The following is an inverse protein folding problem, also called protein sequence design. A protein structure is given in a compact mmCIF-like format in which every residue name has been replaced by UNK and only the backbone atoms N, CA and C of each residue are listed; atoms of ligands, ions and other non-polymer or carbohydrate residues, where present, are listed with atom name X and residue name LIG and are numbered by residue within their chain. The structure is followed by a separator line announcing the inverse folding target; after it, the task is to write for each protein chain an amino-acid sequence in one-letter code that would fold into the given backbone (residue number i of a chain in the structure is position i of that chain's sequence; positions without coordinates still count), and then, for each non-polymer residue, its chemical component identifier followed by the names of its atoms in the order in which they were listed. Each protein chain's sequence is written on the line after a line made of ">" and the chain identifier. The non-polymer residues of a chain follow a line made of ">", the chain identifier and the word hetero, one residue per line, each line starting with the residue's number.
data_IF_566313529579
#
_entry.id   IF_566313529579
#
_cell.length_a   1.000
_cell.length_b   1.000
_cell.length_c   1.000
_cell.angle_alpha   90.00
_cell.angle_beta   90.00
_cell.angle_gamma   90.00
#
_symmetry.space_group_name_H-M   'P 1'
#
loop_
_entity.id
_entity.type
_entity.pdbx_description
1 polymer ?
#
# COMPACT_ATOMS: atom_id res chain seq x y z
N UNK A 1 -37.97 -50.35 14.10
CA UNK A 1 -38.10 -49.05 14.22
C UNK A 1 -37.08 -48.47 15.36
N UNK A 2 -35.40 -48.83 15.02
CA UNK A 2 -34.71 -48.53 15.78
C UNK A 2 -32.78 -47.98 15.04
N UNK A 3 -33.11 -47.48 13.47
CA UNK A 3 -31.89 -47.69 13.05
C UNK A 3 -32.28 -45.98 12.26
N UNK A 4 -33.45 -45.52 12.38
CA UNK A 4 -33.84 -44.11 11.86
C UNK A 4 -33.42 -42.72 12.74
N UNK A 5 -33.07 -43.17 13.69
CA UNK A 5 -32.91 -41.94 14.64
C UNK A 5 -31.17 -41.58 14.78
N UNK A 6 -30.40 -42.38 14.57
CA UNK A 6 -29.25 -41.88 15.37
C UNK A 6 -28.08 -41.24 13.72
N UNK A 7 -29.08 -40.86 12.52
CA UNK A 7 -28.36 -40.48 11.54
C UNK A 7 -28.30 -38.82 11.11
N UNK A 8 -29.38 -38.42 12.28
CA UNK A 8 -29.70 -37.00 12.39
C UNK A 8 -29.09 -36.06 13.29
N UNK A 9 -28.37 -36.91 14.30
CA UNK A 9 -27.60 -35.95 15.57
C UNK A 9 -25.92 -35.72 14.62
N UNK A 10 -25.52 -36.26 13.58
CA UNK A 10 -24.32 -36.31 13.37
C UNK A 10 -23.97 -35.11 11.86
N UNK A 11 -25.02 -34.13 11.66
CA UNK A 11 -24.81 -33.54 10.40
C UNK A 11 -25.20 -31.97 11.15
N UNK A 12 -25.75 -32.00 12.01
CA UNK A 12 -26.05 -30.30 12.79
C UNK A 12 -24.77 -30.33 13.80
N UNK A 13 -23.70 -31.57 14.17
CA UNK A 13 -22.75 -31.01 14.77
C UNK A 13 -21.40 -30.37 14.01
N UNK A 14 -21.49 -30.78 12.92
CA UNK A 14 -20.62 -30.22 11.99
C UNK A 14 -20.60 -28.69 11.49
N UNK A 15 -22.01 -28.58 10.81
CA UNK A 15 -22.39 -27.12 10.58
C UNK A 15 -21.96 -25.65 11.56
N UNK A 16 -22.59 -26.34 12.99
CA UNK A 16 -21.92 -25.18 14.20
C UNK A 16 -20.27 -25.36 14.50
N UNK A 17 -19.62 -26.07 14.14
CA UNK A 17 -17.89 -26.61 14.36
C UNK A 17 -17.55 -25.74 13.23
N UNK A 18 -17.60 -25.60 11.88
CA UNK A 18 -17.48 -24.93 10.66
C UNK A 18 -17.66 -23.53 10.86
N UNK A 19 -18.75 -22.99 11.11
CA UNK A 19 -18.88 -21.78 11.31
C UNK A 19 -18.32 -20.47 12.80
N UNK A 20 -18.03 -21.98 13.85
CA UNK A 20 -17.20 -21.01 14.67
C UNK A 20 -15.79 -20.77 14.43
N UNK A 21 -14.87 -21.83 13.84
CA UNK A 21 -13.63 -21.91 13.21
C UNK A 21 -13.26 -20.47 12.49
N UNK A 22 -14.46 -20.19 11.75
CA UNK A 22 -14.64 -19.15 10.62
C UNK A 22 -14.31 -17.98 11.38
N UNK A 23 -15.95 -17.76 12.34
CA UNK A 23 -15.75 -16.53 13.25
C UNK A 23 -14.53 -16.27 14.07
N UNK A 24 -14.10 -17.39 14.59
CA UNK A 24 -12.84 -17.42 15.51
C UNK A 24 -11.52 -17.30 14.79
N UNK A 25 -11.30 -17.18 13.52
CA UNK A 25 -10.14 -16.72 12.30
C UNK A 25 -10.35 -15.40 12.21
N UNK A 26 -11.37 -14.74 12.11
CA UNK A 26 -11.88 -13.14 11.75
C UNK A 26 -11.66 -12.23 13.03
N UNK A 27 -12.00 -12.77 14.36
CA UNK A 27 -11.80 -12.55 15.87
C UNK A 27 -10.65 -12.06 16.29
N UNK A 28 -9.57 -13.32 15.75
CA UNK A 28 -7.95 -12.94 16.45
C UNK A 28 -7.47 -11.99 15.41
N UNK A 29 -7.96 -11.99 14.14
CA UNK A 29 -6.91 -10.78 13.25
C UNK A 29 -7.28 -9.62 13.60
N UNK A 30 -8.41 -9.20 14.02
CA UNK A 30 -8.95 -7.52 14.20
C UNK A 30 -8.05 -7.47 15.89
N UNK A 31 -7.89 -8.17 16.77
CA UNK A 31 -6.80 -7.82 17.89
C UNK A 31 -5.49 -7.84 17.71
N UNK A 32 -5.31 -8.19 16.92
CA UNK A 32 -3.71 -8.53 16.56
C UNK A 32 -3.05 -7.08 15.76
N UNK A 33 -4.11 -6.94 14.72
CA UNK A 33 -3.92 -5.23 14.07
C UNK A 33 -4.09 -4.18 15.12
N UNK A 34 -4.98 -4.01 16.33
CA UNK A 34 -4.55 -3.37 17.46
C UNK A 34 -3.81 -3.33 17.56
N UNK A 35 -3.32 -4.27 18.58
CA UNK A 35 -1.28 -4.41 19.38
C UNK A 35 -0.97 -3.82 18.37
N UNK A 36 -0.56 -4.36 16.79
CA UNK A 36 0.67 -3.73 16.12
C UNK A 36 0.31 -1.96 15.80
N UNK A 37 -1.07 -1.58 16.00
CA UNK A 37 -1.16 0.15 15.81
C UNK A 37 -0.77 0.91 17.15
N UNK A 38 -1.10 0.38 18.21
CA UNK A 38 -0.54 0.63 19.28
C UNK A 38 0.39 1.07 19.48
N UNK A 39 1.17 -0.42 19.11
CA UNK A 39 2.92 -0.41 19.33
C UNK A 39 3.57 0.90 18.53
N UNK A 40 2.94 0.92 17.02
CA UNK A 40 3.69 2.02 16.23
C UNK A 40 3.41 3.29 17.22
N UNK A 41 2.55 3.75 17.09
CA UNK A 41 1.75 5.33 18.04
C UNK A 41 3.05 5.40 18.74
N UNK A 42 3.67 4.20 19.73
CA UNK A 42 4.44 4.44 20.97
C UNK A 42 5.88 4.93 19.92
N UNK A 43 5.87 4.49 18.97
CA UNK A 43 6.92 5.38 18.05
C UNK A 43 7.30 6.71 17.64
N UNK A 44 6.39 7.59 17.71
CA UNK A 44 6.58 9.05 16.64
C UNK A 44 7.86 9.23 17.38
N UNK A 45 8.58 10.04 16.60
CA UNK A 45 9.97 10.76 16.98
C UNK A 45 9.18 12.59 17.03
N UNK A 46 10.39 13.28 18.19
CA UNK A 46 9.94 14.12 18.19
C UNK A 46 9.55 15.39 16.88
N UNK A 47 10.31 15.12 15.54
CA UNK A 47 9.76 15.56 14.52
C UNK A 47 8.90 15.36 13.91
N UNK A 48 8.09 14.34 14.23
CA UNK A 48 6.97 13.10 13.46
C UNK A 48 7.14 12.00 13.04
N UNK A 49 8.04 11.66 12.53
CA UNK A 49 8.83 10.94 11.75
C UNK A 49 8.22 9.57 12.73
N UNK A 50 8.24 8.06 12.15
CA UNK A 50 8.44 6.86 12.30
C UNK A 50 9.48 5.96 12.04
N UNK A 51 10.92 6.58 12.56
CA UNK A 51 12.03 5.93 12.03
C UNK A 51 13.23 5.92 13.28
N UNK A 52 13.51 4.48 13.04
CA UNK A 52 14.74 4.48 13.65
C UNK A 52 16.40 4.51 13.33
N UNK A 53 17.63 4.79 14.10
CA UNK A 53 18.42 5.30 13.26
C UNK A 53 19.18 3.59 12.70
N UNK A 54 18.97 2.89 13.19
CA UNK A 54 19.12 1.35 12.85
C UNK A 54 18.38 0.95 11.68
N UNK A 55 17.27 1.65 11.37
CA UNK A 55 16.24 0.90 10.12
C UNK A 55 16.58 1.11 8.73
N UNK A 56 16.24 0.03 8.17
CA UNK A 56 16.95 0.30 6.43
C UNK A 56 16.63 0.87 5.65
N UNK A 57 15.15 1.18 6.00
CA UNK A 57 14.27 1.96 5.09
C UNK A 57 14.42 4.07 5.67
N UNK A 58 14.23 4.67 4.54
CA UNK A 58 14.34 5.91 5.12
C UNK A 58 13.11 6.66 5.74
N UNK A 59 13.76 7.80 6.95
CA UNK A 59 12.29 7.78 7.79
C UNK A 59 11.64 8.38 6.96
N UNK A 60 11.20 9.06 5.79
CA UNK A 60 10.17 9.22 5.20
C UNK A 60 9.22 8.29 4.52
N UNK A 61 9.77 6.87 3.62
CA UNK A 61 9.50 5.45 3.48
C UNK A 61 8.52 5.27 4.92
N UNK A 62 8.96 4.83 5.85
CA UNK A 62 8.67 4.32 7.04
C UNK A 62 7.69 4.95 7.47
N UNK A 63 7.77 6.46 7.90
CA UNK A 63 6.56 7.28 8.12
C UNK A 63 5.15 7.37 6.72
N UNK A 64 5.77 6.93 5.90
CA UNK A 64 4.67 7.16 5.29
C UNK A 64 3.85 5.70 5.22
N UNK A 65 4.76 4.31 5.48
CA UNK A 65 4.54 2.91 5.48
C UNK A 65 3.37 3.00 6.89
N UNK A 66 3.85 3.77 7.95
CA UNK A 66 3.04 4.04 9.03
C UNK A 66 1.56 4.36 8.94
N UNK A 67 1.62 5.91 8.40
CA UNK A 67 0.66 6.26 7.43
C UNK A 67 -1.07 5.07 7.15
N UNK A 68 -0.32 5.10 5.88
CA UNK A 68 -1.03 3.56 4.98
C UNK A 68 -1.47 2.73 6.31
N UNK A 69 -0.80 2.08 6.95
CA UNK A 69 -1.15 0.98 7.98
C UNK A 69 -2.29 1.39 8.81
N UNK A 70 -1.67 2.62 9.24
CA UNK A 70 -3.09 3.47 10.37
C UNK A 70 -4.43 3.91 9.77
N UNK A 71 -4.66 4.30 8.20
CA UNK A 71 -5.54 3.93 7.32
C UNK A 71 -5.94 3.21 7.15
N UNK A 72 -5.37 1.77 6.85
CA UNK A 72 -5.90 0.50 6.76
C UNK A 72 -6.41 -0.73 8.09
N UNK A 73 -5.66 0.25 8.77
CA UNK A 73 -6.65 -0.24 10.56
C UNK A 73 -7.87 0.60 10.88
N UNK A 74 -7.72 1.70 10.11
CA UNK A 74 -9.09 2.52 10.68
C UNK A 74 -8.66 3.17 11.66
N UNK A 75 -7.09 3.56 12.41
CA UNK A 75 -6.83 4.37 12.97
C UNK A 75 -7.49 6.14 12.96
N UNK A 76 -7.98 6.30 13.86
CA UNK A 76 -8.40 7.58 14.11
C UNK A 76 -7.39 8.96 13.44
N UNK A 77 -8.15 9.81 12.53
CA UNK A 77 -7.20 11.19 11.92
C UNK A 77 -6.81 11.97 13.49
N UNK A 78 -7.70 12.26 13.85
CA UNK A 78 -7.37 12.76 15.16
C UNK A 78 -6.24 11.97 16.35
N UNK A 79 -5.82 10.73 16.17
CA UNK A 79 -5.00 10.40 17.26
C UNK A 79 -3.77 10.80 17.55
N UNK A 80 -3.12 10.73 18.41
CA UNK A 80 -1.97 11.37 18.71
C UNK A 80 -0.57 10.84 17.55
N UNK A 81 0.12 11.49 17.08
CA UNK A 81 1.11 11.24 16.44
C UNK A 81 0.58 11.83 14.90
N UNK A 82 -0.61 11.29 14.73
CA UNK A 82 -1.39 11.20 12.81
C UNK A 82 -0.76 12.17 12.32
N UNK A 83 -1.05 13.62 13.04
CA UNK A 83 -0.83 15.22 12.44
C UNK A 83 0.50 15.48 12.15
N UNK A 84 1.13 14.82 13.25
CA UNK A 84 2.79 15.62 13.02
C UNK A 84 3.65 14.73 12.28
N UNK A 85 3.02 13.42 11.47
CA UNK A 85 3.63 12.54 10.93
C UNK A 85 2.99 13.25 9.25
N UNK A 86 1.66 13.66 9.21
CA UNK A 86 1.55 14.20 7.83
C UNK A 86 2.24 15.35 7.66
N UNK A 87 2.35 16.33 9.06
CA UNK A 87 3.25 17.67 8.63
C UNK A 87 4.97 16.86 8.45
N UNK A 88 5.77 16.07 8.85
CA UNK A 88 6.41 15.41 8.21
C UNK A 88 6.40 15.14 6.70
N UNK A 89 5.39 14.45 6.44
CA UNK A 89 5.47 13.93 4.92
C UNK A 89 5.69 15.48 4.14
N UNK A 90 4.65 16.27 4.67
CA UNK A 90 4.33 17.51 4.17
C UNK A 90 5.99 18.25 3.69
N UNK A 91 6.45 18.59 4.89
CA UNK A 91 7.70 19.38 4.69
C UNK A 91 8.45 18.29 3.99
N UNK A 92 8.74 17.35 3.07
CA UNK A 92 9.62 17.31 2.42
C UNK A 92 9.38 17.52 0.96
N UNK A 93 10.63 17.76 0.40
CA UNK A 93 10.44 18.73 -0.75
C UNK A 93 11.22 17.53 -2.04
N UNK A 94 12.09 16.90 -1.70
CA UNK A 94 12.12 15.98 -2.54
C UNK A 94 11.43 15.40 -3.02
N UNK A 95 10.24 15.44 -4.16
CA UNK A 95 9.61 14.87 -4.64
C UNK A 95 10.11 14.04 -6.31
N UNK A 96 10.77 12.54 -5.61
CA UNK A 96 10.57 11.62 -6.71
C UNK A 96 9.55 10.80 -6.66
N UNK A 97 9.41 10.02 -7.59
CA UNK A 97 8.25 9.14 -8.18
C UNK A 97 7.64 8.72 -7.16
N UNK A 98 8.81 7.80 -5.99
CA UNK A 98 8.16 7.05 -4.78
C UNK A 98 7.84 8.00 -4.35
N UNK A 99 8.11 9.24 -3.62
CA UNK A 99 8.39 10.24 -2.47
C UNK A 99 6.36 10.74 -2.96
N UNK A 100 6.71 11.17 -3.71
CA UNK A 100 5.16 11.96 -4.10
C UNK A 100 4.18 10.78 -4.10
N UNK A 101 4.22 9.69 -4.93
CA UNK A 101 3.47 8.87 -4.94
C UNK A 101 2.89 8.17 -3.46
N UNK A 102 3.92 8.20 -2.32
CA UNK A 102 3.53 8.00 -1.48
C UNK A 102 2.96 9.71 -0.36
N UNK A 103 3.11 10.95 -1.19
CA UNK A 103 2.55 11.44 -0.21
C UNK A 103 1.02 11.99 -0.49
N UNK A 104 0.95 11.64 -1.92
CA UNK A 104 -0.35 11.36 -2.48
C UNK A 104 -1.25 10.60 -1.97
N UNK A 105 -0.98 9.22 -1.79
CA UNK A 105 -1.64 7.80 -1.29
C UNK A 105 -1.97 8.28 0.31
N UNK A 106 -1.08 9.12 1.29
CA UNK A 106 -1.13 9.08 2.91
C UNK A 106 -2.43 10.37 2.79
N UNK A 107 -2.32 11.67 1.64
CA UNK A 107 -2.78 12.72 1.82
C UNK A 107 -4.48 12.56 1.07
N UNK A 108 -4.43 12.09 0.10
CA UNK A 108 -5.83 11.44 -0.50
C UNK A 108 -6.54 10.87 0.97
N UNK A 109 -6.10 9.55 1.74
CA UNK A 109 -6.65 8.65 2.11
C UNK A 109 -7.12 9.64 3.80
N UNK A 110 -5.85 10.47 4.10
CA UNK A 110 -6.53 11.71 5.48
C UNK A 110 -7.31 12.53 4.69
N UNK A 111 -8.47 12.54 3.75
CA UNK A 111 -9.13 13.50 2.91
C UNK A 111 -8.26 14.88 2.79
N UNK A 112 -7.42 14.71 2.09
CA UNK A 112 -6.58 16.06 1.94
C UNK A 112 -6.84 16.32 -0.07
N UNK A 113 -7.01 17.64 -0.17
CA UNK A 113 -6.85 17.69 -1.86
C UNK A 113 -5.17 17.69 -2.01
N UNK A 114 -5.17 16.37 -3.57
CA UNK A 114 -4.06 16.13 -3.85
C UNK A 114 -3.91 16.53 -5.51
N UNK A 115 -4.65 17.00 -5.92
CA UNK A 115 -4.72 17.35 -7.40
C UNK A 115 -3.62 18.00 -7.97
N UNK A 116 -2.76 19.28 -7.19
CA UNK A 116 -1.54 19.53 -7.41
C UNK A 116 -0.48 18.54 -7.72
N UNK A 117 -0.62 17.62 -6.58
CA UNK A 117 0.09 16.86 -6.42
C UNK A 117 0.08 15.33 -7.79
N UNK A 118 -0.86 15.14 -7.96
CA UNK A 118 -1.51 14.29 -9.06
C UNK A 118 -1.19 14.73 -10.85
N UNK A 119 -1.36 16.07 -10.84
CA UNK A 119 -0.81 17.37 -11.59
C UNK A 119 0.51 17.18 -11.75
N UNK A 120 1.71 17.33 -10.74
CA UNK A 120 2.80 16.81 -10.58
C UNK A 120 3.31 15.66 -11.31
N UNK A 121 2.69 14.61 -10.37
CA UNK A 121 2.93 12.96 -10.58
C UNK A 121 3.04 12.89 -12.35
N UNK A 122 1.95 13.14 -12.67
CA UNK A 122 1.46 12.71 -14.47
C UNK A 122 2.14 13.60 -15.05
N UNK A 123 2.65 14.30 -15.02
CA UNK A 123 4.00 15.44 -15.73
C UNK A 123 5.36 14.51 -15.82
N UNK A 124 5.40 13.72 -15.03
CA UNK A 124 6.68 12.52 -14.62
C UNK A 124 6.74 11.00 -15.82
N UNK A 125 5.51 11.36 -16.42
CA UNK A 125 5.19 9.92 -17.31
C UNK A 125 6.04 10.36 -18.59
N UNK A 126 6.82 9.16 -19.30
CA UNK A 126 7.91 9.25 -20.49
C UNK A 126 6.42 8.74 -21.41
N UNK A 127 7.42 8.92 -22.74
CA UNK A 127 6.69 9.02 -23.73
C UNK A 127 6.64 6.91 -24.14
N UNK A 128 7.07 6.33 -23.38
CA UNK A 128 6.99 5.00 -23.58
C UNK A 128 5.95 4.35 -22.50
N UNK A 129 5.09 5.43 -21.41
CA UNK A 129 4.14 5.17 -20.80
C UNK A 129 4.58 5.20 -19.49
N UNK A 130 5.81 4.63 -19.21
CA UNK A 130 6.39 4.19 -17.71
C UNK A 130 6.83 5.36 -16.76
N UNK A 131 7.08 5.54 -15.86
CA UNK A 131 7.60 6.80 -14.78
C UNK A 131 9.03 6.44 -14.41
N UNK A 132 9.69 7.17 -14.23
CA UNK A 132 11.06 7.29 -13.68
C UNK A 132 11.07 7.72 -12.91
N UNK A 133 12.54 7.55 -11.59
CA UNK A 133 12.72 8.29 -10.43
C UNK A 133 12.54 9.44 -10.37
N UNK A 134 12.81 10.70 -11.26
CA UNK A 134 12.52 11.85 -11.66
C UNK A 134 11.73 12.51 -13.27
N UNK A 135 11.51 13.19 -13.37
CA UNK A 135 10.70 14.05 -14.55
C UNK A 135 12.39 13.86 -15.70
N UNK A 136 12.23 12.35 -16.86
CA UNK A 136 12.75 12.66 -18.02
C UNK A 136 13.36 11.97 -17.41
N UNK A 137 13.66 11.03 -16.35
CA UNK A 137 14.48 9.91 -15.96
C UNK A 137 13.79 8.58 -16.35
N UNK A 138 14.43 7.64 -16.72
CA UNK A 138 14.19 6.19 -17.49
C UNK A 138 13.21 5.70 -16.91
N UNK A 139 12.16 5.50 -17.46
CA UNK A 139 11.10 4.54 -16.56
C UNK A 139 11.45 3.35 -16.04
N UNK A 140 10.89 2.85 -14.83
CA UNK A 140 11.26 2.06 -13.57
C UNK A 140 10.05 1.00 -13.96
N UNK A 141 10.10 -0.30 -13.67
CA UNK A 141 8.90 -1.21 -13.15
C UNK A 141 8.36 -0.32 -11.50
N UNK A 142 9.36 -0.15 -10.33
CA UNK A 142 9.13 0.19 -9.41
C UNK A 142 8.14 1.60 -9.49
N UNK A 143 9.15 3.06 -9.90
CA UNK A 143 8.30 4.04 -10.31
C UNK A 143 7.06 3.85 -10.34
N UNK A 144 6.33 3.34 -11.78
CA UNK A 144 5.92 3.06 -12.44
C UNK A 144 4.42 2.58 -11.86
N UNK A 145 5.07 1.23 -10.79
CA UNK A 145 3.83 0.88 -9.33
C UNK A 145 3.46 2.18 -8.61
N UNK A 146 4.39 2.38 -8.37
CA UNK A 146 3.89 3.33 -7.38
C UNK A 146 3.00 4.49 -8.04
N UNK A 147 3.46 4.71 -9.31
CA UNK A 147 2.50 6.40 -9.63
C UNK A 147 1.12 5.52 -10.01
N UNK A 148 0.99 4.33 -10.54
CA UNK A 148 -0.12 3.75 -10.50
C UNK A 148 -0.86 3.57 -9.43
N UNK A 149 -0.20 3.42 -7.73
CA UNK A 149 -1.16 3.41 -6.81
C UNK A 149 -1.08 4.30 -6.54
N UNK A 150 -0.66 5.63 -6.73
CA UNK A 150 -0.91 6.69 -6.24
C UNK A 150 -2.07 7.79 -6.85
N UNK A 151 -1.96 7.26 -8.17
CA UNK A 151 -3.10 7.75 -9.35
C UNK A 151 -4.59 6.86 -9.01
N UNK A 152 -4.47 5.77 -8.54
CA UNK A 152 -5.88 5.10 -7.77
C UNK A 152 -6.12 5.83 -6.44
N UNK A 153 -5.40 6.09 -5.69
CA UNK A 153 -5.45 6.43 -4.20
C UNK A 153 -6.58 7.79 -4.34
N UNK A 154 -5.84 8.99 -5.55
CA UNK A 154 -5.92 10.05 -5.67
C UNK A 154 -7.31 10.33 -6.31
N UNK A 155 -8.21 9.16 -6.62
CA UNK A 155 -9.24 9.02 -7.71
C UNK A 155 -8.79 9.22 -9.44
N UNK A 156 -7.57 9.44 -9.67
CA UNK A 156 -7.41 10.21 -10.75
C UNK A 156 -8.01 9.36 -12.07
N UNK A 157 -8.62 9.90 -13.22
CA UNK A 157 -9.56 8.81 -14.15
C UNK A 157 -9.16 9.29 -15.54
N UNK A 158 -7.83 10.16 -16.04
CA UNK A 158 -7.45 10.32 -17.27
C UNK A 158 -7.05 8.91 -17.29
N UNK A 159 -7.68 7.78 -18.74
CA UNK A 159 -7.81 6.81 -18.91
C UNK A 159 -6.19 6.71 -20.00
N UNK A 160 -5.94 7.91 -20.84
CA UNK A 160 -4.81 7.41 -21.47
C UNK A 160 -3.60 7.05 -20.70
N UNK A 161 -3.43 8.15 -19.65
CA UNK A 161 -2.00 7.98 -18.73
C UNK A 161 -2.16 6.57 -17.80
N UNK A 162 -3.51 6.26 -17.44
CA UNK A 162 -3.53 4.78 -16.78
C UNK A 162 -3.08 3.63 -17.45
N UNK A 163 -4.12 3.72 -18.69
CA UNK A 163 -3.55 2.52 -19.60
C UNK A 163 -1.80 2.57 -20.40
N UNK A 164 -1.76 3.87 -20.66
CA UNK A 164 -0.32 3.45 -20.74
C UNK A 164 0.73 3.35 -19.92
N UNK A 165 0.37 3.95 -18.63
CA UNK A 165 1.50 2.80 -17.41
C UNK A 165 1.10 1.21 -17.01
N UNK A 166 0.03 0.94 -17.35
CA UNK A 166 -0.20 -0.61 -17.52
C UNK A 166 0.25 -1.26 -18.58
N UNK A 167 0.02 -0.65 -19.91
CA UNK A 167 0.85 -1.39 -21.00
C UNK A 167 2.37 -1.12 -20.83
N UNK A 168 2.91 -0.42 -19.78
CA UNK A 168 4.35 -0.27 -19.79
C UNK A 168 4.57 -1.64 -18.84
N UNK A 169 3.92 -1.65 -17.54
CA UNK A 169 3.86 -2.80 -16.84
C UNK A 169 4.05 -4.00 -18.11
N UNK A 170 3.05 -4.36 -18.54
CA UNK A 170 2.44 -5.43 -19.19
C UNK A 170 3.78 -6.25 -20.50
N UNK A 171 4.84 -4.79 -20.93
CA UNK A 171 5.71 -5.19 -21.22
C UNK A 171 7.19 -5.43 -20.55
N UNK A 172 7.39 -5.46 -19.28
CA UNK A 172 8.15 -5.37 -18.44
C UNK A 172 8.10 -6.90 -17.69
N UNK A 173 6.70 -7.66 -17.64
CA UNK A 173 6.33 -8.68 -17.24
C UNK A 173 7.29 -10.19 -17.14
N UNK A 174 8.26 -10.98 -16.86
CA UNK A 174 9.30 -11.76 -17.11
C UNK A 174 8.54 -12.82 -17.40
N UNK A 175 8.75 -14.15 -18.35
CA UNK A 175 8.30 -15.28 -18.35
C UNK A 175 7.51 -15.98 -17.41
N UNK A 176 7.93 -15.77 -16.47
CA UNK A 176 7.30 -16.25 -15.44
C UNK A 176 6.06 -15.65 -14.44
N UNK A 177 5.58 -14.62 -15.34
CA UNK A 177 4.57 -13.43 -14.35
C UNK A 177 5.17 -12.53 -13.28
N UNK A 178 6.57 -12.93 -12.89
CA UNK A 178 6.84 -11.77 -11.92
C UNK A 178 7.72 -10.33 -12.58
N UNK A 179 8.24 -9.76 -11.56
CA UNK A 179 8.70 -8.03 -12.06
C UNK A 179 9.82 -8.01 -11.92
N UNK A 180 11.12 -7.24 -12.22
CA UNK A 180 12.38 -7.41 -11.89
C UNK A 180 12.74 -5.88 -11.42
N UNK A 181 14.33 -5.30 -12.27
CA UNK A 181 14.84 -4.09 -12.39
C UNK A 181 15.27 -4.18 -13.81
N UNK A 182 14.76 -5.15 -14.83
CA UNK A 182 15.01 -5.28 -16.01
C UNK A 182 15.76 -5.61 -16.82
N UNK A 183 16.28 -6.69 -15.80
CA UNK A 183 17.21 -7.62 -16.26
C UNK A 183 15.97 -8.83 -16.35
N UNK A 184 16.14 -10.16 -17.53
CA UNK A 184 15.77 -10.92 -18.12
C UNK A 184 15.71 -12.46 -16.96
N UNK A 185 14.68 -12.70 -16.24
CA UNK A 185 14.55 -13.61 -14.94
C UNK A 185 14.93 -13.06 -13.92
N UNK A 186 15.22 -12.25 -13.48
CA UNK A 186 15.53 -11.43 -12.27
C UNK A 186 13.90 -10.85 -11.30
N UNK A 187 12.88 -11.62 -11.40
CA UNK A 187 12.09 -11.44 -10.82
C UNK A 187 12.26 -11.52 -9.49
N UNK A 188 11.69 -10.38 -8.76
CA UNK A 188 12.07 -9.74 -7.40
C UNK A 188 10.28 -10.06 -6.63
N UNK A 189 10.51 -10.98 -5.51
CA UNK A 189 9.32 -11.04 -4.59
C UNK A 189 8.66 -9.40 -4.31
N UNK A 190 9.59 -8.33 -3.74
CA UNK A 190 9.66 -7.01 -3.35
C UNK A 190 8.88 -6.19 -4.20
N UNK A 191 9.41 -6.59 -5.58
CA UNK A 191 9.15 -5.31 -6.58
C UNK A 191 7.32 -6.02 -7.51
N UNK A 192 7.56 -7.46 -7.99
CA UNK A 192 6.08 -8.07 -8.22
C UNK A 192 5.13 -7.60 -7.28
N UNK A 193 5.15 -7.87 -5.85
CA UNK A 193 4.25 -7.37 -4.87
C UNK A 193 4.11 -5.73 -4.52
N UNK A 194 4.85 -4.89 -5.48
CA UNK A 194 4.18 -3.73 -5.78
C UNK A 194 3.16 -3.22 -7.18
N UNK A 195 3.13 -4.41 -7.94
CA UNK A 195 2.35 -4.26 -8.81
C UNK A 195 1.39 -5.00 -8.50
#
# INVERSE_FOLDING_TARGET
>A
MMLCVRLTNLASEYWGRWLCSSLLLILSSHSLATQGTDWLETQTNPDGSYASPTDIAVPYQATAEVLKTFNLNGVSQQQAGVAAALQFINAETYHNTENLARKIITFASSNQNVNALLTELVAMQNVDGGFGELSGYHSSVLDTAFALQALNAGAFSDDIIISNAINYLERQQDSNGGFGLGLPNNSSINITAQV
#
